data_IF_091744910774
#
_entry.id   IF_091744910774
#
_cell.length_a   1.000
_cell.length_b   1.000
_cell.length_c   1.000
_cell.angle_alpha   90.00
_cell.angle_beta   90.00
_cell.angle_gamma   90.00
#
_symmetry.space_group_name_H-M   'P 1'
#
loop_
_entity.id
_entity.type
_entity.pdbx_description
1 polymer ?
#
# COMPACT_ATOMS: atom_id res chain seq x y z
N UNK A 1 0.25 -3.16 9.25
CA UNK A 1 1.33 -3.08 8.44
C UNK A 1 2.10 -3.90 7.03
N UNK A 2 2.42 -3.57 6.42
CA UNK A 2 2.74 -4.28 5.08
C UNK A 2 4.21 -5.17 5.27
N UNK A 3 4.96 -4.38 6.03
CA UNK A 3 6.18 -5.08 6.52
C UNK A 3 6.07 -5.83 7.22
N UNK A 4 4.92 -6.39 7.71
CA UNK A 4 4.35 -7.27 8.71
C UNK A 4 4.93 -8.12 7.89
N UNK A 5 4.43 -8.75 6.73
CA UNK A 5 4.51 -9.88 5.39
C UNK A 5 5.95 -10.58 5.37
N UNK A 6 6.62 -9.85 6.14
CA UNK A 6 7.63 -10.51 6.41
C UNK A 6 8.42 -11.24 7.44
N UNK A 7 7.58 -11.02 8.62
CA UNK A 7 8.11 -11.77 9.67
C UNK A 7 8.12 -13.37 9.70
N UNK A 8 7.20 -14.40 8.99
CA UNK A 8 7.15 -15.60 8.72
C UNK A 8 8.18 -16.10 7.89
N UNK A 9 9.00 -15.50 7.50
CA UNK A 9 10.23 -15.61 6.83
C UNK A 9 11.55 -15.57 7.60
N UNK A 10 11.44 -14.81 8.82
CA UNK A 10 12.42 -14.48 10.12
C UNK A 10 12.41 -15.48 11.35
N UNK A 11 13.33 -15.94 11.96
CA UNK A 11 12.99 -16.88 13.13
C UNK A 11 12.19 -16.43 13.83
N UNK A 12 11.67 -16.86 14.91
CA UNK A 12 10.43 -16.70 15.68
C UNK A 12 11.06 -15.18 16.57
N UNK A 13 12.05 -15.83 17.02
CA UNK A 13 12.56 -14.87 18.19
C UNK A 13 13.05 -13.39 17.19
N UNK A 14 13.67 -13.72 16.29
CA UNK A 14 13.41 -12.17 15.61
C UNK A 14 12.32 -11.21 14.84
N UNK A 15 11.46 -12.39 14.57
CA UNK A 15 10.09 -12.03 14.69
C UNK A 15 9.23 -10.71 15.96
N UNK A 16 9.38 -11.60 16.55
CA UNK A 16 8.80 -11.21 18.51
C UNK A 16 9.65 -10.01 18.29
N UNK A 17 11.21 -9.90 18.39
CA UNK A 17 11.88 -8.91 18.28
C UNK A 17 11.54 -7.55 17.67
N UNK A 18 11.54 -7.68 16.44
CA UNK A 18 11.12 -6.94 15.55
C UNK A 18 9.93 -6.56 15.88
N UNK A 19 8.56 -7.44 15.87
CA UNK A 19 6.73 -6.98 15.54
C UNK A 19 6.50 -6.90 16.67
N UNK A 20 6.92 -7.77 18.07
CA UNK A 20 6.16 -8.25 19.53
C UNK A 20 6.11 -6.72 20.51
N UNK A 21 6.78 -5.66 20.25
CA UNK A 21 6.51 -4.50 20.87
C UNK A 21 5.13 -3.85 20.35
N UNK A 22 4.09 -2.98 21.55
CA UNK A 22 3.04 -2.77 21.10
C UNK A 22 3.07 -1.30 20.37
N UNK A 23 4.39 -0.63 20.49
CA UNK A 23 4.70 0.65 19.42
C UNK A 23 5.26 0.29 17.75
N UNK A 24 5.14 -1.19 18.00
CA UNK A 24 6.32 -1.54 16.46
C UNK A 24 5.66 -1.25 15.00
N UNK A 25 6.87 -0.79 14.36
CA UNK A 25 5.77 -0.28 12.84
C UNK A 25 7.35 -0.11 12.40
N UNK A 26 7.22 -0.94 11.20
CA UNK A 26 8.45 -1.00 9.97
C UNK A 26 7.85 -0.47 9.22
N UNK A 27 8.76 0.47 8.71
CA UNK A 27 8.27 0.96 7.52
C UNK A 27 9.87 0.68 6.38
N UNK A 28 9.63 0.54 5.33
CA UNK A 28 10.50 0.22 3.91
C UNK A 28 10.33 0.92 2.78
N UNK A 29 11.32 0.92 1.33
CA UNK A 29 11.09 1.71 0.19
C UNK A 29 11.02 0.26 -0.67
N UNK A 30 10.26 0.14 -1.44
CA UNK A 30 10.32 -0.83 -2.47
C UNK A 30 11.69 -1.22 -2.84
N UNK A 31 12.04 -2.07 -4.21
CA UNK A 31 13.11 -2.78 -4.49
C UNK A 31 13.47 -1.62 -5.18
N UNK A 32 15.15 -1.46 -5.73
CA UNK A 32 15.49 -0.75 -6.20
C UNK A 32 16.58 -1.34 -6.99
N UNK A 33 17.60 -0.60 -7.97
CA UNK A 33 18.83 -1.60 -8.66
C UNK A 33 20.32 -1.69 -7.28
N UNK A 34 19.34 -1.37 -6.07
CA UNK A 34 20.56 -1.47 -5.23
C UNK A 34 21.21 -2.96 -5.00
N UNK A 35 22.44 -2.72 -4.52
CA UNK A 35 22.65 -4.28 -4.70
C UNK A 35 23.60 -4.44 -2.77
N UNK A 36 23.23 -5.67 -2.67
CA UNK A 36 23.97 -6.26 -1.14
C UNK A 36 24.40 -7.15 -1.16
N UNK A 37 25.78 -7.32 -0.59
CA UNK A 37 27.30 -7.64 -0.83
C UNK A 37 27.11 -9.10 0.44
N UNK A 38 27.28 -10.32 0.13
CA UNK A 38 27.60 -11.43 0.72
C UNK A 38 28.74 -11.18 2.10
N UNK A 39 28.56 -11.02 3.26
CA UNK A 39 29.90 -11.16 4.18
C UNK A 39 29.69 -12.19 5.04
N UNK A 40 30.53 -12.43 6.19
CA UNK A 40 30.26 -13.71 6.69
C UNK A 40 29.50 -12.91 7.96
N UNK A 41 28.15 -14.20 8.10
CA UNK A 41 27.33 -13.54 9.22
C UNK A 41 26.19 -12.73 8.45
N UNK A 42 26.05 -12.41 7.23
CA UNK A 42 25.29 -10.89 6.64
C UNK A 42 25.52 -10.24 5.61
N UNK A 43 25.17 -9.48 5.67
CA UNK A 43 25.24 -9.00 4.03
C UNK A 43 25.46 -7.53 4.56
N UNK A 44 25.94 -6.33 3.53
CA UNK A 44 26.66 -5.12 3.77
C UNK A 44 25.89 -4.37 2.53
N UNK A 45 25.54 -3.15 2.83
CA UNK A 45 24.72 -2.61 2.15
C UNK A 45 24.79 -1.01 2.09
N UNK A 46 24.90 -0.23 0.80
CA UNK A 46 24.85 1.72 1.08
C UNK A 46 24.12 2.12 -0.33
N UNK A 47 22.58 2.55 -0.08
CA UNK A 47 21.91 2.73 -0.99
C UNK A 47 20.81 4.08 -0.24
N UNK A 48 19.81 4.24 -1.66
CA UNK A 48 18.84 5.03 -0.93
C UNK A 48 17.62 4.26 -1.29
N UNK A 49 16.43 4.61 -0.83
CA UNK A 49 15.19 3.88 -0.54
C UNK A 49 14.57 4.90 -0.58
N UNK A 50 13.33 5.01 -1.54
CA UNK A 50 12.15 6.11 -1.69
C UNK A 50 10.86 5.48 -1.27
N UNK A 51 9.85 6.55 -0.96
CA UNK A 51 8.34 6.13 -0.54
C UNK A 51 8.03 5.26 0.55
N UNK A 52 9.08 5.63 1.53
CA UNK A 52 9.05 4.62 2.98
C UNK A 52 7.94 5.45 3.89
N UNK A 53 6.78 5.23 3.45
CA UNK A 53 4.98 5.31 4.28
C UNK A 53 5.47 5.39 5.36
N UNK A 54 5.40 6.02 6.57
CA UNK A 54 5.21 6.06 7.74
C UNK A 54 6.59 5.70 8.46
N UNK A 55 7.87 5.97 7.89
CA UNK A 55 9.06 6.48 8.30
C UNK A 55 9.78 7.15 9.58
N UNK A 56 8.94 8.16 9.23
CA UNK A 56 9.26 9.10 10.86
C UNK A 56 8.41 8.50 11.87
N UNK A 57 7.87 8.12 11.97
CA UNK A 57 6.87 7.06 13.33
C UNK A 57 7.84 5.70 13.34
N UNK A 58 8.60 5.26 12.43
CA UNK A 58 9.00 3.75 12.43
C UNK A 58 9.94 3.46 13.72
N UNK A 59 10.09 2.22 13.97
CA UNK A 59 10.63 1.79 15.54
C UNK A 59 12.01 0.88 14.29
N UNK A 60 11.59 0.50 13.47
CA UNK A 60 12.37 -0.27 12.50
C UNK A 60 12.19 -0.01 11.03
N UNK A 61 13.21 -0.03 9.89
CA UNK A 61 13.24 0.00 8.71
C UNK A 61 13.74 -1.03 8.09
N UNK A 62 13.14 -1.30 6.98
CA UNK A 62 13.37 -2.48 5.94
C UNK A 62 13.69 -2.15 4.44
N UNK A 63 14.67 -2.67 3.88
CA UNK A 63 14.87 -2.47 2.39
C UNK A 63 14.75 -4.33 1.77
N UNK A 64 14.72 -3.61 0.60
CA UNK A 64 14.61 -4.90 -0.56
C UNK A 64 16.16 -4.52 -1.81
N UNK A 65 16.68 -5.50 -1.50
CA UNK A 65 18.14 -5.62 -2.55
C UNK A 65 18.39 -6.57 -3.41
N UNK A 66 18.76 -6.36 -4.27
CA UNK A 66 19.48 -7.91 -5.43
C UNK A 66 20.52 -8.09 -4.43
N UNK A 67 20.88 -9.43 -4.44
CA UNK A 67 21.72 -9.93 -3.51
C UNK A 67 23.46 -10.56 -4.68
N UNK A 68 24.62 -10.15 -4.04
CA UNK A 68 25.85 -9.98 -4.79
C UNK A 68 26.87 -11.09 -4.03
N UNK A 69 27.37 -11.51 -4.45
CA UNK A 69 28.33 -12.19 -3.99
C UNK A 69 29.85 -11.55 -3.57
N UNK A 70 30.92 -11.85 -3.14
CA UNK A 70 32.08 -10.96 -2.52
C UNK A 70 32.63 -10.75 -3.89
N UNK A 71 32.97 -11.62 -4.90
CA UNK A 71 33.08 -11.12 -6.75
C UNK A 71 32.50 -10.26 -7.04
N UNK A 72 31.50 -9.65 -6.56
CA UNK A 72 30.36 -8.86 -7.47
C UNK A 72 29.50 -9.72 -8.43
N UNK A 73 29.13 -10.84 -8.33
CA UNK A 73 28.52 -11.54 -9.35
C UNK A 73 27.28 -11.59 -8.80
N UNK A 74 25.79 -11.55 -9.42
CA UNK A 74 24.66 -12.08 -8.45
C UNK A 74 24.47 -13.69 -8.11
N UNK A 75 23.93 -13.29 -6.67
CA UNK A 75 23.13 -14.18 -6.40
C UNK A 75 21.93 -14.61 -7.16
N UNK A 76 21.67 -16.16 -7.01
CA UNK A 76 20.65 -16.21 -8.41
C UNK A 76 19.79 -16.86 -7.58
N UNK A 77 18.48 -17.01 -7.79
CA UNK A 77 17.68 -17.68 -7.17
C UNK A 77 17.63 -19.20 -7.86
N UNK A 78 16.59 -19.85 -6.87
CA UNK A 78 16.15 -21.15 -7.78
C UNK A 78 15.47 -21.12 -9.08
N UNK A 79 15.09 -19.86 -9.82
CA UNK A 79 15.08 -19.97 -11.07
C UNK A 79 15.68 -19.13 -11.92
N UNK A 80 16.95 -19.30 -11.42
CA UNK A 80 18.02 -18.20 -11.90
C UNK A 80 17.54 -16.44 -12.32
N UNK A 81 17.48 -16.20 -11.71
CA UNK A 81 16.75 -14.67 -11.13
C UNK A 81 17.46 -14.28 -10.46
N UNK A 82 18.30 -12.79 -10.39
CA UNK A 82 19.08 -12.51 -9.57
C UNK A 82 18.22 -12.60 -7.81
N UNK A 83 18.42 -13.20 -6.91
CA UNK A 83 17.74 -12.64 -5.81
C UNK A 83 17.44 -11.75 -5.19
N UNK A 84 16.34 -11.41 -4.44
CA UNK A 84 15.99 -10.29 -4.15
C UNK A 84 15.37 -10.97 -2.27
N UNK A 85 16.44 -9.97 -1.18
CA UNK A 85 16.16 -10.17 0.00
C UNK A 85 15.56 -8.80 0.60
N UNK A 86 14.71 -9.06 1.27
CA UNK A 86 14.36 -8.18 2.56
C UNK A 86 15.18 -8.27 3.80
N UNK A 87 15.65 -6.97 4.38
CA UNK A 87 16.97 -6.87 5.14
C UNK A 87 16.00 -5.55 6.29
N UNK A 88 15.81 -6.02 7.93
CA UNK A 88 15.79 -5.13 8.45
C UNK A 88 16.73 -4.60 9.55
N UNK A 89 16.51 -3.39 10.01
CA UNK A 89 17.60 -2.82 11.03
C UNK A 89 17.04 -1.88 11.60
N UNK A 90 17.41 -1.59 12.89
CA UNK A 90 17.21 -0.36 13.65
C UNK A 90 16.75 0.94 12.64
N UNK A 91 15.71 1.80 13.02
CA UNK A 91 15.74 3.12 12.49
C UNK A 91 16.77 3.95 12.48
N UNK A 92 17.38 4.24 13.79
CA UNK A 92 18.50 4.94 13.85
C UNK A 92 19.58 4.70 13.00
N UNK A 93 19.78 3.79 12.61
CA UNK A 93 20.66 3.18 10.97
C UNK A 93 20.62 4.00 9.70
N UNK A 94 19.41 4.52 9.82
CA UNK A 94 18.63 5.11 8.54
C UNK A 94 19.12 6.68 8.98
N UNK A 95 19.69 7.26 7.49
CA UNK A 95 19.54 9.05 7.32
C UNK A 95 18.22 9.16 6.88
N UNK A 96 17.23 9.41 7.10
CA UNK A 96 15.95 10.03 7.03
C UNK A 96 16.19 11.31 5.65
N UNK A 97 15.00 11.68 4.70
CA UNK A 97 15.49 12.35 3.85
C UNK A 97 14.13 12.84 3.58
N UNK A 98 14.00 14.58 4.37
CA UNK A 98 12.79 14.80 3.61
C UNK A 98 12.45 15.33 2.36
N UNK A 99 12.04 13.88 1.91
CA UNK A 99 11.46 14.56 0.10
C UNK A 99 9.97 14.12 -0.06
N UNK A 100 8.99 13.91 0.89
CA UNK A 100 7.97 14.29 0.76
C UNK A 100 6.94 14.87 0.60
N UNK A 101 7.30 15.89 -0.57
CA UNK A 101 6.56 17.31 -0.52
C UNK A 101 5.21 16.71 -1.78
N UNK A 102 4.44 16.46 -1.84
CA UNK A 102 3.22 15.87 -2.39
C UNK A 102 1.79 16.59 -2.56
N UNK A 103 1.00 16.57 -3.80
CA UNK A 103 -0.29 17.54 -3.58
C UNK A 103 -1.10 16.65 -2.61
N UNK A 104 -0.99 15.70 -2.12
CA UNK A 104 -2.12 14.62 -1.56
C UNK A 104 -1.12 13.84 -0.66
N UNK A 105 -1.80 12.90 0.21
CA UNK A 105 -1.20 11.90 0.92
C UNK A 105 -0.20 12.60 1.76
N UNK A 106 -0.34 13.55 2.06
CA UNK A 106 0.73 14.46 3.02
C UNK A 106 0.95 13.68 4.28
N UNK A 107 0.22 13.17 4.89
CA UNK A 107 0.34 12.62 6.00
C UNK A 107 0.46 11.15 6.11
N UNK A 108 0.86 10.41 4.95
CA UNK A 108 2.04 9.18 5.16
C UNK A 108 2.95 9.50 5.34
N UNK A 109 3.47 10.88 5.26
CA UNK A 109 5.29 10.77 5.21
C UNK A 109 5.85 9.66 4.57
N UNK A 110 5.89 9.64 3.23
CA UNK A 110 6.44 8.59 2.38
C UNK A 110 8.00 9.01 1.95
N UNK A 111 8.66 9.38 2.88
CA UNK A 111 10.52 9.99 2.76
C UNK A 111 10.85 8.96 2.22
N UNK A 112 12.49 9.53 1.34
CA UNK A 112 13.32 9.09 1.27
C UNK A 112 13.99 8.42 2.25
N UNK A 113 15.30 7.63 2.28
CA UNK A 113 16.20 7.41 3.16
C UNK A 113 17.21 6.57 2.86
N UNK A 114 18.56 6.84 3.46
CA UNK A 114 19.94 5.95 3.13
C UNK A 114 20.45 5.46 3.65
N UNK A 115 21.07 4.61 3.56
CA UNK A 115 22.32 3.71 4.40
C UNK A 115 23.41 3.83 3.84
N UNK A 116 24.41 3.90 4.65
CA UNK A 116 25.91 4.06 4.34
C UNK A 116 26.57 2.85 4.86
N UNK A 117 27.47 1.74 4.09
CA UNK A 117 28.30 0.93 4.44
C UNK A 117 27.41 -0.26 6.28
N UNK A 118 25.99 -0.31 5.92
CA UNK A 118 25.37 -0.94 6.90
C UNK A 118 25.73 -2.24 6.44
N UNK A 119 25.74 -2.50 7.98
CA UNK A 119 25.50 -4.32 7.90
C UNK A 119 24.31 -4.54 8.76
N UNK A 120 24.12 -6.52 8.17
CA UNK A 120 22.49 -6.34 8.13
C UNK A 120 23.12 -7.95 8.28
N UNK A 121 23.19 -8.34 9.85
CA UNK A 121 22.62 -9.77 9.78
C UNK A 121 22.00 -11.24 9.43
N UNK A 122 22.23 -12.24 9.43
CA UNK A 122 21.18 -13.05 8.39
C UNK A 122 20.31 -13.23 8.65
N UNK A 123 20.13 -13.21 10.27
CA UNK A 123 19.28 -13.24 11.02
C UNK A 123 17.99 -12.01 11.01
N UNK A 124 18.22 -11.27 10.66
CA UNK A 124 17.06 -9.78 10.61
C UNK A 124 16.89 -9.64 8.52
N UNK A 125 16.86 -11.05 7.85
CA UNK A 125 16.78 -11.08 6.62
C UNK A 125 15.87 -12.41 5.95
N UNK A 126 15.45 -11.99 5.08
CA UNK A 126 14.29 -12.99 4.38
C UNK A 126 14.15 -13.14 3.14
N UNK A 127 14.15 -13.62 2.23
CA UNK A 127 13.54 -14.12 1.18
C UNK A 127 12.14 -14.68 1.01
N UNK A 128 11.17 -13.91 0.13
CA UNK A 128 10.20 -14.28 0.03
C UNK A 128 9.58 -14.71 -1.63
N UNK A 129 10.42 -15.21 -2.08
CA UNK A 129 10.11 -15.41 -3.39
C UNK A 129 9.91 -16.74 -3.60
N UNK A 130 9.71 -17.48 -2.81
CA UNK A 130 9.12 -18.80 -2.88
C UNK A 130 7.97 -19.16 -0.88
N UNK A 131 7.17 -19.35 -1.53
CA UNK A 131 6.26 -19.66 -0.37
C UNK A 131 6.42 -20.24 0.50
N UNK A 132 7.01 -21.55 0.03
CA UNK A 132 7.84 -22.87 1.09
C UNK A 132 8.90 -22.32 1.66
N UNK A 133 9.64 -20.76 2.10
CA UNK A 133 10.26 -20.69 2.68
C UNK A 133 9.37 -20.07 4.08
N UNK A 134 8.65 -19.78 3.95
CA UNK A 134 6.99 -19.45 5.05
C UNK A 134 7.13 -19.93 5.94
N UNK A 135 7.71 -19.83 7.62
CA UNK A 135 7.27 -20.81 8.56
C UNK A 135 5.87 -20.59 9.28
N UNK A 136 5.13 -19.79 8.37
CA UNK A 136 3.64 -19.68 9.03
C UNK A 136 2.63 -20.06 7.85
N UNK A 137 1.94 -21.15 8.17
CA UNK A 137 1.43 -21.59 7.18
C UNK A 137 -0.17 -21.29 6.98
N UNK A 138 -0.45 -20.13 7.44
CA UNK A 138 -1.63 -19.53 7.25
C UNK A 138 -2.24 -19.15 5.71
N UNK A 139 -3.64 -19.59 5.42
CA UNK A 139 -3.57 -18.86 3.77
C UNK A 139 -3.48 -16.70 3.31
N UNK A 140 -3.29 -16.69 4.49
CA UNK A 140 -2.87 -15.20 4.22
C UNK A 140 -1.37 -14.73 3.17
N UNK A 141 -0.61 -15.93 3.35
CA UNK A 141 0.93 -16.30 3.03
C UNK A 141 0.90 -16.34 1.49
N UNK A 142 -0.14 -17.13 1.67
CA UNK A 142 -0.46 -17.69 -0.55
C UNK A 142 -1.00 -16.48 -1.33
N UNK A 143 -1.50 -15.42 -0.65
CA UNK A 143 -1.11 -14.08 -1.71
C UNK A 143 -0.41 -13.78 -2.00
N UNK A 144 0.28 -12.99 -3.18
CA UNK A 144 1.21 -12.26 -3.50
C UNK A 144 1.58 -10.84 -2.77
N UNK A 145 2.61 -10.33 -2.42
CA UNK A 145 2.94 -9.20 -1.30
C UNK A 145 1.98 -7.82 -2.88
N UNK A 146 2.30 -7.99 -3.49
CA UNK A 146 1.35 -6.99 -4.89
C UNK A 146 0.30 -7.10 -4.67
N UNK A 147 -0.52 -8.32 -4.27
CA UNK A 147 -1.66 -8.27 -4.50
C UNK A 147 -2.43 -7.53 -3.35
N UNK A 148 -2.16 -7.89 -2.03
CA UNK A 148 -2.33 -7.48 -0.73
C UNK A 148 -2.39 -5.95 -0.58
N UNK A 149 -1.21 -5.30 -1.40
CA UNK A 149 -1.08 -3.83 -1.24
C UNK A 149 -2.28 -2.76 -2.21
N UNK A 150 -2.19 -4.03 -3.49
CA UNK A 150 -2.86 -3.82 -4.16
C UNK A 150 -4.65 -3.11 -3.62
N UNK A 151 -5.30 -4.39 -3.05
CA UNK A 151 -6.28 -4.66 -1.49
C UNK A 151 -6.30 -3.26 -0.78
N UNK A 152 -4.94 -3.05 0.13
CA UNK A 152 -4.94 -1.79 1.09
C UNK A 152 -4.74 -0.60 0.05
N UNK A 153 -4.40 -0.56 -0.69
CA UNK A 153 -5.04 0.52 -1.70
C UNK A 153 -5.91 0.96 -2.01
N UNK A 154 -6.56 -0.03 -3.06
CA UNK A 154 -8.29 0.20 -2.60
C UNK A 154 -9.04 -0.02 -1.54
N UNK A 155 -8.69 -0.14 -0.57
CA UNK A 155 -9.51 -0.18 0.68
C UNK A 155 -9.46 1.55 1.09
N UNK A 156 -8.40 2.22 0.79
CA UNK A 156 -7.99 3.87 0.90
C UNK A 156 -9.09 4.70 0.34
N UNK A 157 -8.97 4.07 -1.21
CA UNK A 157 -9.66 4.66 -2.33
C UNK A 157 -11.26 5.03 -2.13
N UNK A 158 -11.72 3.84 -1.86
CA UNK A 158 -12.98 3.30 -1.53
C UNK A 158 -13.38 4.51 -0.36
N UNK A 159 -12.18 4.14 0.96
CA UNK A 159 -12.92 5.30 2.24
C UNK A 159 -12.73 6.80 1.91
N UNK A 160 -12.08 6.96 1.26
CA UNK A 160 -12.41 8.59 0.69
C UNK A 160 -13.18 8.88 -0.10
N UNK A 161 -13.80 8.18 -1.40
CA UNK A 161 -14.76 8.23 -1.77
C UNK A 161 -15.90 8.19 -1.35
N UNK A 162 -16.26 7.49 -0.38
CA UNK A 162 -17.52 7.10 0.80
C UNK A 162 -17.19 8.31 1.77
N UNK A 163 -16.27 8.51 2.39
CA UNK A 163 -16.51 10.13 2.95
C UNK A 163 -16.08 11.49 2.17
N UNK A 164 -15.95 11.78 1.36
CA UNK A 164 -16.51 12.67 0.06
C UNK A 164 -18.20 12.61 -0.13
N UNK A 165 -18.51 11.30 -0.50
CA UNK A 165 -20.23 11.20 -0.74
C UNK A 165 -21.20 11.42 0.35
N UNK A 166 -20.64 10.85 1.54
CA UNK A 166 -21.40 11.38 2.57
C UNK A 166 -21.72 12.76 3.04
N UNK A 167 -19.92 13.63 2.92
CA UNK A 167 -19.86 15.10 3.19
C UNK A 167 -20.99 15.62 2.12
N UNK A 168 -20.88 14.95 1.16
CA UNK A 168 -22.01 15.96 -0.12
C UNK A 168 -23.44 15.82 -0.24
N UNK A 169 -23.54 14.43 0.57
CA UNK A 169 -25.06 14.15 1.26
C UNK A 169 -25.65 15.44 2.23
N UNK A 170 -24.81 15.45 3.01
CA UNK A 170 -25.02 16.47 4.23
C UNK A 170 -25.21 18.08 3.49
N UNK A 171 -24.22 18.02 2.45
CA UNK A 171 -24.12 19.31 1.69
C UNK A 171 -25.40 19.72 0.86
N UNK A 172 -25.68 18.71 0.33
CA UNK A 172 -26.48 18.79 -0.67
C UNK A 172 -28.11 19.35 -0.26
N UNK A 173 -28.37 18.65 1.29
CA UNK A 173 -29.44 19.44 1.96
C UNK A 173 -29.79 20.96 2.12
N UNK A 174 -28.36 21.49 2.23
CA UNK A 174 -28.32 22.82 2.78
C UNK A 174 -28.37 23.49 1.64
N UNK A 175 -27.13 23.11 0.39
CA UNK A 175 -26.98 24.54 -0.42
C UNK A 175 -28.04 24.47 -1.75
N UNK A 176 -28.35 25.59 -1.47
CA UNK A 176 -29.37 25.98 -2.58
C UNK A 176 -28.03 27.11 -3.77
N UNK A 177 -27.89 26.85 -5.00
CA UNK A 177 -27.06 27.56 -5.83
C UNK A 177 -28.21 29.00 -6.29
N UNK A 178 -27.08 30.00 -6.87
CA UNK A 178 -28.10 31.33 -7.59
C UNK A 178 -28.53 30.78 -8.08
N UNK A 179 -30.21 31.25 -8.11
CA UNK A 179 -30.82 30.58 -9.31
C UNK A 179 -31.50 29.33 -9.37
N UNK A 180 -31.25 28.76 -8.60
CA UNK A 180 -32.05 27.03 -8.86
C UNK A 180 -31.88 26.45 -7.44
N UNK A 181 -32.78 25.18 -7.78
CA UNK A 181 -33.53 24.92 -6.69
C UNK A 181 -31.81 24.16 -5.55
N UNK A 182 -32.15 24.28 -4.41
CA UNK A 182 -31.71 22.76 -3.36
C UNK A 182 -30.93 21.68 -4.12
N UNK A 183 -29.63 21.06 -4.18
CA UNK A 183 -29.22 20.39 -4.48
C UNK A 183 -29.56 19.10 -4.49
N UNK A 184 -30.46 19.10 -2.79
CA UNK A 184 -31.16 17.51 -3.07
C UNK A 184 -32.18 17.40 -3.81
N UNK A 185 -33.18 18.43 -4.13
CA UNK A 185 -34.42 18.48 -4.96
C UNK A 185 -34.09 18.09 -6.23
N UNK A 186 -32.66 18.22 -7.11
CA UNK A 186 -32.66 18.30 -8.37
C UNK A 186 -32.07 16.68 -8.71
N UNK A 187 -33.04 15.96 -9.51
CA UNK A 187 -33.02 14.98 -10.33
C UNK A 187 -31.55 14.64 -10.54
N UNK A 188 -31.30 15.15 -11.15
CA UNK A 188 -29.80 15.22 -11.79
C UNK A 188 -28.61 15.18 -10.54
N UNK A 189 -28.81 15.51 -9.37
CA UNK A 189 -27.90 14.98 -8.22
C UNK A 189 -28.22 13.91 -7.62
N UNK A 190 -29.29 14.21 -7.53
CA UNK A 190 -30.19 11.94 -6.88
C UNK A 190 -29.74 10.95 -7.36
N UNK A 191 -30.19 11.14 -8.76
CA UNK A 191 -29.30 10.75 -9.94
C UNK A 191 -27.91 9.84 -9.31
N UNK A 192 -27.09 11.27 -9.08
CA UNK A 192 -25.41 11.29 -9.29
C UNK A 192 -25.28 10.42 -7.78
N UNK A 193 -25.92 10.66 -6.88
CA UNK A 193 -25.71 9.97 -5.64
C UNK A 193 -25.89 8.49 -5.64
N UNK A 194 -27.17 8.08 -6.57
CA UNK A 194 -27.57 6.39 -6.22
C UNK A 194 -26.51 6.05 -7.12
N UNK A 195 -25.88 6.58 -8.36
CA UNK A 195 -25.01 6.14 -9.04
C UNK A 195 -23.91 5.64 -8.20
N UNK A 196 -23.51 6.87 -7.69
CA UNK A 196 -22.13 7.10 -7.02
C UNK A 196 -22.33 5.58 -5.96
N UNK A 197 -23.14 5.75 -5.17
CA UNK A 197 -23.65 4.81 -4.24
C UNK A 197 -23.15 3.38 -4.64
N UNK A 198 -23.95 2.85 -5.70
CA UNK A 198 -23.76 1.51 -6.83
C UNK A 198 -22.72 1.06 -7.05
N UNK A 199 -21.86 2.10 -7.21
CA UNK A 199 -20.61 1.86 -7.64
C UNK A 199 -19.52 2.06 -6.25
N UNK A 200 -19.46 2.45 -5.58
CA UNK A 200 -18.66 1.86 -4.14
C UNK A 200 -18.92 0.93 -4.01
N UNK A 201 -20.66 0.58 -3.45
CA UNK A 201 -20.90 -0.79 -3.32
C UNK A 201 -20.65 -2.06 -3.67
N UNK A 202 -20.87 -1.62 -5.10
CA UNK A 202 -20.31 -2.94 -6.06
C UNK A 202 -18.84 -3.34 -6.35
N UNK A 203 -18.28 -2.45 -6.46
CA UNK A 203 -16.64 -2.18 -6.61
C UNK A 203 -16.11 -3.22 -4.92
N UNK A 204 -16.56 -2.74 -3.95
CA UNK A 204 -16.40 -3.14 -2.52
C UNK A 204 -16.95 -4.44 -3.03
N UNK A 205 -18.17 -5.02 -2.68
CA UNK A 205 -18.61 -6.43 -2.65
C UNK A 205 -17.52 -7.10 -3.20
N UNK A 206 -17.90 -7.13 -5.18
CA UNK A 206 -16.83 -7.80 -5.70
C UNK A 206 -15.82 -8.01 -5.39
N UNK A 207 -14.63 -6.86 -5.15
CA UNK A 207 -13.01 -7.35 -4.19
C UNK A 207 -12.94 -8.29 -2.97
N UNK A 208 -14.40 -7.83 -1.77
CA UNK A 208 -14.36 -8.74 -0.95
C UNK A 208 -14.85 -9.74 -0.94
N UNK A 209 -15.53 -10.08 -2.03
CA UNK A 209 -16.41 -11.81 -2.20
C UNK A 209 -14.96 -12.51 -3.35
N UNK A 210 -14.01 -11.81 -4.37
CA UNK A 210 -13.02 -12.48 -4.58
C UNK A 210 -11.85 -12.87 -3.23
N UNK A 211 -12.30 -12.02 -2.52
CA UNK A 211 -11.29 -12.37 -1.39
C UNK A 211 -11.04 -13.20 -0.43
N UNK A 212 -12.61 -13.59 -0.14
CA UNK A 212 -13.51 -14.48 0.53
C UNK A 212 -13.14 -16.08 -0.25
N UNK A 213 -13.29 -16.18 -1.27
CA UNK A 213 -13.22 -17.08 -2.01
C UNK A 213 -11.97 -17.98 -2.41
N UNK A 214 -10.81 -16.79 -2.51
CA UNK A 214 -9.68 -17.43 -3.01
C UNK A 214 -9.08 -17.29 -1.31
N UNK A 215 -9.43 -16.74 -0.42
CA UNK A 215 -8.45 -17.15 1.01
C UNK A 215 -9.16 -18.32 1.63
N UNK A 216 -10.23 -18.79 1.37
CA UNK A 216 -11.08 -20.29 1.69
C UNK A 216 -10.42 -21.20 1.22
N UNK A 217 -10.23 -20.79 -0.27
CA UNK A 217 -9.45 -22.14 -1.47
C UNK A 217 -8.28 -22.21 -1.01
N UNK A 218 -7.42 -21.10 -0.26
CA UNK A 218 -6.22 -20.86 -0.25
C UNK A 218 -5.33 -22.08 0.74
N UNK A 219 -4.35 -23.05 -0.25
CA UNK A 219 -3.94 -24.28 0.90
C UNK A 219 -2.53 -23.46 1.57
N UNK A 220 -1.89 -24.45 2.66
CA UNK A 220 -0.76 -24.33 3.39
C UNK A 220 0.28 -24.25 2.54
N UNK A 221 1.23 -22.93 2.63
CA UNK A 221 2.72 -23.30 1.66
C UNK A 221 2.25 -23.50 0.34
N UNK A 222 1.13 -22.94 -0.22
CA UNK A 222 0.92 -22.56 -1.81
C UNK A 222 0.96 -20.95 -1.96
N UNK A 223 0.93 -20.88 -3.49
CA UNK A 223 0.88 -19.47 -4.03
C UNK A 223 -0.45 -19.43 -4.73
N UNK A 224 -1.35 -19.17 -4.37
CA UNK A 224 -2.23 -18.91 -4.97
C UNK A 224 -2.04 -18.93 -6.96
N UNK A 225 -3.23 -19.04 -7.50
CA UNK A 225 -2.97 -19.19 -9.01
C UNK A 225 -3.01 -18.09 -9.62
N UNK A 226 -3.07 -17.86 -11.07
CA UNK A 226 -2.49 -16.91 -11.81
C UNK A 226 -3.94 -15.94 -11.94
N UNK A 227 -4.83 -16.85 -12.12
CA UNK A 227 -6.24 -16.93 -12.68
C UNK A 227 -6.75 -15.76 -10.90
N UNK A 228 -6.45 -16.31 -9.80
CA UNK A 228 -6.51 -15.65 -8.81
C UNK A 228 -6.05 -14.52 -8.36
N UNK A 229 -4.89 -13.98 -8.63
CA UNK A 229 -3.87 -12.94 -9.10
C UNK A 229 -4.38 -11.97 -9.60
N UNK A 230 -5.14 -12.39 -10.59
CA UNK A 230 -5.65 -11.32 -11.93
C UNK A 230 -7.51 -11.19 -11.27
N UNK A 231 -8.00 -11.68 -10.55
CA UNK A 231 -9.26 -11.33 -9.97
C UNK A 231 -8.42 -10.34 -9.31
N UNK A 232 -8.11 -10.41 -7.82
CA UNK A 232 -7.33 -9.65 -7.09
C UNK A 232 -7.21 -8.19 -7.69
N UNK A 233 -6.48 -8.29 -8.64
CA UNK A 233 -6.37 -7.13 -9.49
C UNK A 233 -6.69 -6.57 -9.69
N UNK A 234 -7.82 -7.31 -10.66
CA UNK A 234 -9.00 -6.70 -11.36
C UNK A 234 -9.81 -5.67 -10.53
N UNK A 235 -10.70 -6.37 -9.27
CA UNK A 235 -10.86 -5.86 -8.21
C UNK A 235 -10.35 -4.93 -7.66
N UNK A 236 -8.89 -4.94 -7.01
CA UNK A 236 -8.33 -3.75 -6.31
C UNK A 236 -8.69 -2.63 -7.55
N UNK A 237 -7.87 -2.55 -8.92
CA UNK A 237 -8.03 -1.81 -9.67
C UNK A 237 -9.21 -0.79 -10.03
N UNK A 238 -10.68 -1.83 -10.13
CA UNK A 238 -11.44 -1.51 -10.60
C UNK A 238 -12.03 -0.35 -9.37
N UNK A 239 -12.18 -0.94 -8.27
CA UNK A 239 -12.23 -0.04 -6.66
C UNK A 239 -11.70 1.28 -6.68
N UNK A 240 -10.12 1.30 -7.03
CA UNK A 240 -9.33 2.88 -7.26
C UNK A 240 -9.76 3.25 -8.34
N UNK A 241 -10.14 2.73 -9.43
CA UNK A 241 -11.38 3.94 -10.13
C UNK A 241 -12.11 4.48 -10.66
N UNK A 242 -13.04 3.51 -9.57
CA UNK A 242 -14.31 4.05 -9.75
C UNK A 242 -14.51 4.79 -7.97
N UNK A 243 -14.01 4.82 -7.44
CA UNK A 243 -13.42 5.49 -6.10
C UNK A 243 -13.23 6.76 -6.88
N UNK A 244 -12.23 7.61 -7.54
CA UNK A 244 -11.65 8.55 -8.88
C UNK A 244 -13.31 8.92 -8.96
N UNK A 245 -13.77 8.40 -9.97
CA UNK A 245 -14.89 8.78 -11.12
C UNK A 245 -15.93 9.49 -9.84
N UNK A 246 -16.18 8.67 -8.39
CA UNK A 246 -17.69 9.21 -7.62
C UNK A 246 -16.60 10.72 -6.80
N UNK A 247 -14.91 10.31 -7.14
CA UNK A 247 -14.82 11.60 -5.66
C UNK A 247 -14.60 12.72 -6.88
N UNK A 248 -14.18 12.22 -8.17
CA UNK A 248 -14.55 13.64 -9.07
C UNK A 248 -15.73 14.18 -9.35
N UNK A 249 -16.59 13.40 -9.47
CA UNK A 249 -18.42 13.52 -9.24
C UNK A 249 -18.91 14.58 -8.42
N UNK A 250 -18.32 14.24 -6.84
CA UNK A 250 -18.47 15.02 -5.75
C UNK A 250 -18.15 16.02 -5.72
N UNK A 251 -17.01 16.09 -5.82
CA UNK A 251 -16.18 17.64 -6.64
C UNK A 251 -16.52 19.23 -6.96
N UNK A 252 -17.61 18.12 -8.25
CA UNK A 252 -17.85 19.06 -9.59
C UNK A 252 -19.38 19.71 -8.85
N UNK A 253 -19.98 18.64 -8.22
CA UNK A 253 -21.09 18.59 -7.60
C UNK A 253 -20.82 19.95 -6.93
N UNK A 254 -19.89 19.50 -5.89
CA UNK A 254 -19.74 20.68 -4.62
C UNK A 254 -19.47 21.75 -4.95
N UNK A 255 -18.84 22.22 -6.36
CA UNK A 255 -18.51 23.25 -6.89
C UNK A 255 -17.99 24.19 -6.20
N UNK A 256 -18.01 25.33 -5.67
CA UNK A 256 -17.21 26.25 -5.05
C UNK A 256 -17.05 25.90 -3.66
N UNK A 257 -17.93 25.05 -3.21
CA UNK A 257 -17.57 25.14 -1.42
C UNK A 257 -16.60 23.68 -1.47
N UNK A 258 -16.07 23.54 -2.33
CA UNK A 258 -14.71 22.30 -2.62
C UNK A 258 -13.52 22.77 -2.76
N UNK A 259 -13.09 24.04 -2.90
CA UNK A 259 -12.12 24.47 -2.98
C UNK A 259 -11.06 24.97 -2.44
N UNK A 260 -11.90 25.77 -0.94
CA UNK A 260 -11.57 26.08 0.30
C UNK A 260 -10.83 25.03 0.93
N UNK A 261 -9.66 25.89 1.48
CA UNK A 261 -9.06 24.82 2.44
C UNK A 261 -9.51 24.73 3.71
N UNK A 262 -9.58 23.54 4.05
CA UNK A 262 -10.59 23.05 5.84
C UNK A 262 -11.70 22.50 5.33
N UNK A 263 -12.65 22.73 3.71
CA UNK A 263 -13.50 21.61 3.15
C UNK A 263 -13.51 20.27 3.05
N UNK A 264 -14.35 19.47 3.62
CA UNK A 264 -14.45 17.72 3.38
C UNK A 264 -13.36 17.42 2.03
N UNK A 265 -13.81 18.22 1.53
CA UNK A 265 -13.49 17.68 -0.30
C UNK A 265 -12.14 18.14 -1.19
N UNK A 266 -11.56 19.24 -0.35
CA UNK A 266 -10.27 19.88 -1.37
C UNK A 266 -9.02 19.12 -0.89
N UNK A 267 -9.18 18.36 0.34
CA UNK A 267 -7.90 17.75 0.83
C UNK A 267 -8.41 16.16 0.16
N UNK A 268 -8.93 15.79 0.34
CA UNK A 268 -9.75 14.21 -0.33
C UNK A 268 -9.19 13.93 -1.63
N UNK A 269 -10.10 15.09 -2.44
CA UNK A 269 -9.63 15.21 -3.80
C UNK A 269 -8.40 14.85 -3.92
N UNK A 270 -7.43 15.94 -3.28
CA UNK A 270 -5.84 15.39 -3.60
C UNK A 270 -5.15 14.26 -3.31
N UNK A 271 -5.92 13.81 -1.92
CA UNK A 271 -5.34 12.55 -1.85
C UNK A 271 -6.09 11.24 -2.23
N UNK A 272 -7.08 11.31 -3.03
CA UNK A 272 -7.51 9.95 -4.06
C UNK A 272 -7.15 10.15 -5.53
N UNK A 273 -6.37 11.64 -5.89
CA UNK A 273 -6.08 11.62 -6.92
C UNK A 273 -4.61 11.28 -7.14
N UNK A 274 -4.10 11.46 -5.97
CA UNK A 274 -2.18 10.39 -5.32
C UNK A 274 -2.34 9.10 -5.00
N UNK A 275 -3.75 8.32 -4.59
CA UNK A 275 -3.85 7.26 -4.44
C UNK A 275 -3.64 6.35 -5.80
N UNK A 276 -4.54 7.48 -6.68
CA UNK A 276 -4.74 6.53 -8.22
C UNK A 276 -3.58 6.56 -8.82
N UNK A 277 -2.17 6.98 -8.24
CA UNK A 277 -0.98 6.75 -9.12
C UNK A 277 -0.11 5.90 -9.05
N UNK A 278 -0.49 5.30 -7.77
CA UNK A 278 0.12 4.22 -7.14
C UNK A 278 -0.08 3.05 -8.05
N UNK A 279 1.57 2.36 -8.12
CA UNK A 279 1.77 0.83 -9.25
C UNK A 279 0.55 -0.24 -8.81
N UNK A 280 -0.43 -0.07 -8.08
CA UNK A 280 -1.18 -0.83 -7.93
C UNK A 280 -2.88 -0.11 -8.26
N UNK A 281 -3.10 0.54 -8.87
CA UNK A 281 -4.01 1.08 -9.37
C UNK A 281 -3.62 0.93 -11.23
N UNK A 282 -2.62 0.34 -12.01
CA UNK A 282 -2.48 -0.13 -12.91
C UNK A 282 -3.07 -1.80 -13.11
#
# INVERSE_FOLDING_TARGET
>A
NSAALIAPYLEPETAQMVFGPPNALVAWGPPNATLATIEPGGYRVTGEWRFASGSRQATWMGLHCMVQKSDGSPRLNANGHPEIRSMLFPVDQATQLDTWNTIGLRGTASDSYRVENLFVADAFTGSRETPDASREPGPLYAFTMQGIYAVGVAGVALGIARAMLEAFKELATTKTPRGLDTLADRAGVQSGVARSEARIGSARAYLLEALREIYAAAQPSTSISTEDRARVRLGASNAIHGAVEVADWVYHEAGVSAIFPGSPFERRFRDIHTVSQQIQSR
#
